data_IF_187118016060
#
_entry.id   IF_187118016060
#
_cell.length_a   1.000
_cell.length_b   1.000
_cell.length_c   1.000
_cell.angle_alpha   90.00
_cell.angle_beta   90.00
_cell.angle_gamma   90.00
#
_symmetry.space_group_name_H-M   'P 1'
#
loop_
_entity.id
_entity.type
_entity.pdbx_description
1 polymer ?
#
# COMPACT_ATOMS: atom_id res chain seq x y z
N UNK A 1 8.96 -3.94 42.00
CA UNK A 1 9.02 -2.63 40.55
C UNK A 1 8.18 -3.47 39.51
N UNK A 2 6.90 -3.74 39.52
CA UNK A 2 6.30 -4.21 38.45
C UNK A 2 5.68 -3.42 37.28
N UNK A 3 6.65 -3.39 36.23
CA UNK A 3 6.49 -2.41 34.85
C UNK A 3 4.57 -2.88 34.41
N UNK A 4 3.91 -1.65 34.69
CA UNK A 4 2.91 -2.15 33.91
C UNK A 4 2.95 -2.46 32.57
N UNK A 5 1.97 -3.69 32.14
CA UNK A 5 2.49 -3.37 30.32
C UNK A 5 1.80 -2.24 29.61
N UNK A 6 2.62 -1.55 29.19
CA UNK A 6 2.82 -0.22 28.00
C UNK A 6 1.47 -0.69 27.46
N UNK A 7 0.62 -0.10 27.09
CA UNK A 7 -0.73 0.01 26.19
C UNK A 7 0.16 -0.19 24.96
N UNK A 8 -0.45 -0.55 23.66
CA UNK A 8 0.25 -0.87 22.53
C UNK A 8 -0.55 0.16 21.90
N UNK A 9 0.17 0.48 20.43
CA UNK A 9 -0.37 1.67 19.77
C UNK A 9 -1.63 0.43 19.01
N UNK A 10 -3.12 1.24 18.65
CA UNK A 10 -4.50 0.61 18.06
C UNK A 10 -3.63 0.14 16.93
N UNK A 11 -3.24 0.90 15.97
CA UNK A 11 -2.77 0.96 14.27
C UNK A 11 -1.56 -0.10 14.07
N UNK A 12 -0.54 0.18 14.99
CA UNK A 12 0.41 -0.67 14.44
C UNK A 12 1.17 -1.42 15.63
N UNK A 13 0.25 -1.60 17.02
CA UNK A 13 0.90 -2.23 17.99
C UNK A 13 2.60 -1.88 18.05
N UNK A 14 2.90 -1.00 18.33
CA UNK A 14 3.91 -0.81 18.83
C UNK A 14 3.77 0.45 20.00
N UNK A 15 4.55 -0.09 21.10
CA UNK A 15 4.39 0.57 22.44
C UNK A 15 4.12 1.71 22.56
N UNK A 16 3.73 2.10 23.22
CA UNK A 16 3.36 3.60 23.63
C UNK A 16 4.20 4.70 24.57
N UNK A 17 5.01 5.57 23.89
CA UNK A 17 6.11 6.40 25.28
C UNK A 17 5.39 6.91 26.04
N UNK A 18 5.63 6.74 27.48
CA UNK A 18 5.40 7.99 28.48
C UNK A 18 4.83 9.04 27.98
N UNK A 19 3.52 9.94 28.28
CA UNK A 19 3.15 10.83 27.94
C UNK A 19 3.37 11.59 26.27
N UNK A 20 3.17 10.41 25.82
CA UNK A 20 2.25 10.55 23.99
C UNK A 20 0.97 10.46 24.27
N UNK A 21 -0.32 10.92 24.14
CA UNK A 21 -1.07 11.29 23.78
C UNK A 21 -1.94 11.34 22.69
N UNK A 22 -1.42 10.56 21.54
CA UNK A 22 -2.50 10.50 20.28
C UNK A 22 -3.66 9.56 20.26
N UNK A 23 -4.46 10.10 20.09
CA UNK A 23 -5.88 8.99 19.58
C UNK A 23 -6.52 9.23 18.62
N UNK A 24 -6.87 8.36 18.20
CA UNK A 24 -7.89 8.44 16.77
C UNK A 24 -9.32 7.78 17.09
N UNK A 25 -10.39 8.51 16.47
CA UNK A 25 -11.69 7.76 16.77
C UNK A 25 -11.95 6.30 15.55
N UNK A 26 -12.60 5.11 16.33
CA UNK A 26 -12.49 4.35 15.40
C UNK A 26 -14.16 3.62 15.86
N UNK A 27 -14.93 3.47 15.16
CA UNK A 27 -15.99 3.06 15.44
C UNK A 27 -16.64 3.48 16.75
N UNK A 28 -16.57 4.64 17.07
CA UNK A 28 -16.74 6.24 17.88
C UNK A 28 -16.16 5.63 19.24
N UNK A 29 -14.94 4.72 19.69
CA UNK A 29 -13.80 4.73 20.56
C UNK A 29 -12.73 5.73 20.13
N UNK A 30 -12.49 6.59 21.35
CA UNK A 30 -10.84 6.73 21.21
C UNK A 30 -10.38 5.54 21.05
N UNK A 31 -8.99 5.41 20.83
CA UNK A 31 -8.11 4.41 20.69
C UNK A 31 -7.08 5.44 19.96
N UNK A 32 -5.64 4.36 21.68
CA UNK A 32 -4.38 4.90 21.28
C UNK A 32 -3.50 4.90 20.17
N UNK A 33 -2.68 5.77 19.79
CA UNK A 33 -1.58 5.80 18.65
C UNK A 33 -0.43 6.15 19.21
N UNK A 34 0.50 5.75 18.40
CA UNK A 34 1.92 5.62 19.19
C UNK A 34 2.51 7.24 18.21
N UNK A 35 2.18 7.75 17.59
CA UNK A 35 2.46 8.52 16.80
C UNK A 35 1.48 9.54 15.92
N UNK A 36 1.77 10.85 15.50
CA UNK A 36 1.06 11.27 14.85
C UNK A 36 0.57 10.62 12.88
N UNK A 37 1.92 9.95 12.47
CA UNK A 37 1.38 9.03 11.55
C UNK A 37 0.32 7.74 11.73
N UNK A 38 0.36 7.43 12.75
CA UNK A 38 -0.41 6.55 13.48
C UNK A 38 -2.02 6.68 13.04
N UNK A 39 -2.07 7.86 14.18
CA UNK A 39 -3.22 9.06 13.84
C UNK A 39 -3.67 9.16 13.13
N UNK A 40 -2.74 9.62 11.77
CA UNK A 40 -3.05 10.40 10.25
C UNK A 40 -3.57 9.41 9.18
N UNK A 41 -3.11 8.16 9.29
CA UNK A 41 -3.70 6.49 8.76
C UNK A 41 -4.37 6.28 9.39
N UNK A 42 -4.97 6.38 10.63
CA UNK A 42 -6.30 5.57 10.82
C UNK A 42 -6.71 6.53 10.66
N UNK A 43 -7.53 7.79 11.00
CA UNK A 43 -8.36 8.84 10.48
C UNK A 43 -8.67 8.72 9.19
N UNK A 44 -7.86 8.34 8.35
CA UNK A 44 -7.66 7.99 6.70
C UNK A 44 -8.50 6.93 6.47
N UNK A 45 -8.42 5.66 7.04
CA UNK A 45 -8.81 4.69 7.25
C UNK A 45 -10.64 4.81 7.50
N UNK A 46 -11.09 5.50 8.85
CA UNK A 46 -12.09 5.95 9.28
C UNK A 46 -12.92 6.79 7.98
N UNK A 47 -12.38 7.99 7.64
CA UNK A 47 -13.13 8.72 7.26
C UNK A 47 -12.74 8.67 5.30
N UNK A 48 -12.30 6.96 4.93
CA UNK A 48 -12.44 6.33 3.75
C UNK A 48 -13.98 5.64 3.52
N UNK A 49 -14.58 5.11 5.16
CA UNK A 49 -15.50 3.95 5.29
C UNK A 49 -15.02 3.14 5.30
N UNK A 50 -13.61 2.87 5.35
CA UNK A 50 -12.94 1.50 5.96
C UNK A 50 -12.35 0.82 7.01
N UNK A 51 -13.48 1.27 7.56
CA UNK A 51 -13.32 1.01 9.06
C UNK A 51 -13.21 -0.47 9.51
N UNK A 52 -13.63 -1.39 8.67
CA UNK A 52 -13.82 -2.74 8.80
C UNK A 52 -12.35 -3.44 8.73
N UNK A 53 -11.76 -2.81 8.17
CA UNK A 53 -10.27 -2.78 8.47
C UNK A 53 -9.76 -3.35 9.58
N UNK A 54 -9.76 -2.57 10.44
CA UNK A 54 -9.39 -2.91 11.92
C UNK A 54 -10.31 -4.20 12.98
N UNK A 55 -11.55 -4.44 11.67
CA UNK A 55 -12.83 -5.73 12.36
C UNK A 55 -11.68 -6.92 11.88
N UNK A 56 -11.23 -7.06 10.93
CA UNK A 56 -10.84 -8.11 9.76
C UNK A 56 -9.09 -8.29 9.70
N UNK A 57 -8.49 -7.40 10.32
CA UNK A 57 -6.98 -7.47 10.20
C UNK A 57 -6.90 -8.61 11.48
N UNK A 58 -5.71 -9.57 10.98
CA UNK A 58 -5.32 -10.53 11.64
C UNK A 58 -3.64 -10.59 11.91
N UNK A 59 -3.44 -9.42 11.73
CA UNK A 59 -1.97 -9.22 11.60
C UNK A 59 -1.81 -7.58 11.80
N UNK A 60 -0.98 -7.38 12.96
CA UNK A 60 -0.74 -5.59 13.12
C UNK A 60 0.08 -5.48 11.52
N UNK A 61 -0.10 -4.30 10.52
CA UNK A 61 1.13 -3.80 10.01
C UNK A 61 2.35 -3.90 10.24
N UNK A 62 4.07 -3.77 9.86
CA UNK A 62 4.70 -3.34 10.12
C UNK A 62 5.22 -1.90 9.25
N UNK A 63 4.23 -0.85 10.11
CA UNK A 63 5.14 0.41 9.77
C UNK A 63 6.04 0.94 10.56
N UNK A 64 7.24 1.00 9.67
CA UNK A 64 8.12 2.01 9.79
C UNK A 64 7.58 3.10 10.16
N UNK A 65 7.99 3.94 10.84
CA UNK A 65 7.11 5.36 11.75
C UNK A 65 8.12 6.50 10.83
N UNK A 66 7.41 6.80 9.79
CA UNK A 66 7.79 8.22 8.70
C UNK A 66 8.47 9.04 10.23
N UNK A 67 9.45 9.87 9.65
CA UNK A 67 9.61 11.40 10.71
C UNK A 67 9.14 11.94 9.59
N UNK A 68 7.99 12.83 10.63
CA UNK A 68 6.36 13.62 9.57
C UNK A 68 6.64 14.03 8.21
N UNK A 69 7.97 15.19 8.50
CA UNK A 69 7.43 16.37 7.28
C UNK A 69 8.68 16.50 6.02
N UNK A 70 9.89 16.19 7.00
CA UNK A 70 10.80 15.93 5.65
C UNK A 70 10.95 14.71 5.02
N UNK A 71 11.06 13.53 5.18
CA UNK A 71 10.76 12.20 4.57
C UNK A 71 9.59 12.42 3.30
N UNK A 72 8.38 12.82 3.70
CA UNK A 72 7.46 13.20 2.64
C UNK A 72 7.27 13.78 1.69
N UNK A 73 8.19 14.99 2.06
CA UNK A 73 8.13 15.63 0.79
C UNK A 73 9.57 15.36 0.00
N UNK A 74 10.87 14.71 0.26
CA UNK A 74 11.79 13.73 -0.51
C UNK A 74 11.31 12.53 -0.99
N UNK A 75 10.49 11.76 -0.32
CA UNK A 75 9.34 10.67 -0.77
C UNK A 75 8.60 11.54 -1.88
N UNK A 76 7.75 12.32 -1.50
CA UNK A 76 6.98 12.75 -3.06
C UNK A 76 8.23 13.50 -4.51
N UNK A 77 9.24 14.14 -3.91
CA UNK A 77 10.56 14.21 -5.32
C UNK A 77 10.84 13.15 -5.47
N UNK A 78 11.20 12.02 -4.75
CA UNK A 78 11.51 10.79 -5.48
C UNK A 78 10.35 10.36 -6.32
N UNK A 79 9.40 10.23 -5.87
CA UNK A 79 7.92 9.33 -6.30
C UNK A 79 8.09 10.30 -8.02
N UNK A 80 7.83 11.50 -7.90
CA UNK A 80 7.65 12.36 -9.42
C UNK A 80 8.44 11.76 -10.15
N UNK A 81 9.98 11.08 -10.52
CA UNK A 81 10.55 10.48 -10.92
C UNK A 81 9.92 9.54 -11.59
N UNK A 82 8.93 8.37 -11.02
CA UNK A 82 8.16 7.71 -11.83
C UNK A 82 7.37 8.37 -12.62
N UNK A 83 7.01 9.57 -12.74
CA UNK A 83 6.33 10.20 -13.83
C UNK A 83 7.21 10.31 -15.28
N UNK A 84 8.36 10.09 -15.22
CA UNK A 84 8.63 10.22 -16.91
C UNK A 84 8.82 8.94 -17.42
N UNK A 85 8.68 9.20 -18.65
CA UNK A 85 8.50 8.49 -20.09
C UNK A 85 9.80 7.35 -20.08
N UNK A 86 10.72 8.23 -19.62
CA UNK A 86 12.04 7.19 -20.18
C UNK A 86 12.04 6.34 -18.68
N UNK A 87 11.44 6.25 -17.59
CA UNK A 87 11.18 5.35 -16.88
C UNK A 87 10.36 4.66 -16.76
N UNK A 88 9.32 4.64 -17.38
CA UNK A 88 7.84 4.06 -17.58
C UNK A 88 7.95 2.92 -18.59
N UNK A 89 9.05 2.84 -19.22
CA UNK A 89 8.84 2.23 -21.17
C UNK A 89 9.82 1.41 -20.56
N UNK A 90 10.09 0.97 -19.40
CA UNK A 90 10.80 -0.09 -18.42
C UNK A 90 9.94 -0.80 -17.95
N UNK A 91 8.74 -0.61 -17.26
CA UNK A 91 7.90 -1.16 -16.82
C UNK A 91 6.58 -0.88 -16.46
N UNK A 92 6.20 -0.23 -17.57
CA UNK A 92 4.52 0.35 -17.80
C UNK A 92 4.15 -0.29 -19.36
N UNK A 93 3.56 -0.95 -19.52
CA UNK A 93 2.57 -0.94 -20.71
C UNK A 93 1.63 0.53 -20.73
N UNK A 94 1.69 0.19 -22.30
CA UNK A 94 0.78 1.67 -23.34
C UNK A 94 0.08 1.71 -24.04
N UNK A 95 -1.49 1.66 -23.65
CA UNK A 95 -1.98 1.20 -25.05
C UNK A 95 -3.41 2.66 -25.29
N UNK A 96 -2.66 3.64 -26.15
CA UNK A 96 -3.09 4.94 -26.04
C UNK A 96 -2.94 6.15 -24.96
N UNK A 97 -3.82 6.68 -24.56
CA UNK A 97 -3.82 6.71 -22.70
C UNK A 97 -3.72 6.26 -22.07
N UNK A 98 -4.20 4.97 -21.88
CA UNK A 98 -4.05 3.50 -20.87
C UNK A 98 -2.96 3.23 -21.01
N UNK A 99 -2.93 2.87 -19.16
CA UNK A 99 -0.89 2.49 -18.82
C UNK A 99 -1.70 1.54 -17.73
N UNK A 100 -0.81 0.64 -17.48
CA UNK A 100 -0.84 -0.43 -17.31
C UNK A 100 0.32 -0.93 -16.43
N UNK A 101 0.55 -0.53 -15.26
CA UNK A 101 1.99 -1.57 -14.60
C UNK A 101 1.67 -2.33 -13.44
N UNK A 102 2.65 -3.65 -13.18
CA UNK A 102 2.75 -4.44 -12.25
C UNK A 102 4.16 -3.77 -10.99
N UNK A 103 3.63 -3.56 -9.62
CA UNK A 103 3.96 -3.17 -8.73
C UNK A 103 4.03 -3.99 -7.49
N UNK A 104 5.27 -4.09 -6.81
CA UNK A 104 5.88 -5.08 -5.75
C UNK A 104 5.26 -3.84 -4.23
N UNK A 105 4.58 -4.46 -3.83
CA UNK A 105 4.17 -3.56 -2.25
C UNK A 105 4.82 -4.74 -1.11
N UNK A 106 5.44 -3.79 -0.42
CA UNK A 106 6.15 -4.32 1.02
C UNK A 106 5.45 -4.40 2.24
N UNK A 107 5.82 -4.72 3.04
CA UNK A 107 4.67 -4.68 4.53
C UNK A 107 3.43 -5.65 4.25
N UNK A 108 2.58 -6.24 3.48
CA UNK A 108 1.97 -6.74 3.46
C UNK A 108 1.65 -8.15 4.18
N UNK A 109 1.08 -7.75 5.05
CA UNK A 109 0.84 -9.82 5.97
C UNK A 109 -0.38 -10.20 5.77
N UNK A 110 -1.41 -9.37 5.29
CA UNK A 110 -2.48 -10.14 5.65
C UNK A 110 -3.94 -9.76 4.53
N UNK A 111 -4.75 -10.45 4.34
CA UNK A 111 -5.91 -9.94 3.17
C UNK A 111 -6.53 -8.91 3.60
N UNK A 112 -6.81 -7.99 4.53
CA UNK A 112 -7.41 -7.39 5.16
C UNK A 112 -5.80 -5.91 4.82
N UNK A 113 -4.80 -6.07 4.42
CA UNK A 113 -3.98 -5.40 3.87
C UNK A 113 -4.16 -5.08 2.65
N UNK A 114 -4.28 -6.46 2.13
CA UNK A 114 -4.09 -6.05 0.32
C UNK A 114 -5.86 -5.23 -0.06
N UNK A 115 -6.72 -5.82 0.84
CA UNK A 115 -8.09 -5.32 0.13
C UNK A 115 -8.13 -3.60 0.60
N UNK A 116 -7.21 -3.42 2.06
CA UNK A 116 -7.31 -1.75 1.75
C UNK A 116 -6.78 -1.32 1.20
N UNK A 117 -5.68 -1.81 0.78
CA UNK A 117 -4.48 -0.96 -0.65
C UNK A 117 -5.23 -0.72 -2.12
N UNK A 118 -5.81 -1.72 -1.87
CA UNK A 118 -6.89 -2.11 -3.56
C UNK A 118 -7.96 -1.39 -3.49
N UNK A 119 -8.83 -1.02 -2.37
CA UNK A 119 -9.85 -0.45 -2.68
C UNK A 119 -9.34 0.92 -2.26
N UNK A 120 -8.11 1.20 -1.72
CA UNK A 120 -7.78 2.84 -1.59
C UNK A 120 -7.54 3.49 -2.97
N UNK A 121 -6.47 2.55 -3.87
CA UNK A 121 -6.35 2.69 -5.42
C UNK A 121 -7.44 2.88 -6.24
N UNK A 122 -8.23 1.82 -5.94
CA UNK A 122 -9.29 1.83 -6.88
C UNK A 122 -10.72 2.91 -6.91
N UNK A 123 -10.38 3.82 -5.85
CA UNK A 123 -11.35 5.03 -5.21
C UNK A 123 -10.39 6.32 -6.15
N UNK A 124 -8.81 6.40 -6.41
CA UNK A 124 -8.41 7.24 -7.32
C UNK A 124 -9.05 7.82 -8.20
N UNK A 125 -9.61 8.37 -9.31
CA UNK A 125 -9.99 9.03 -10.07
C UNK A 125 -8.89 8.93 -11.24
N UNK A 126 -9.22 8.04 -12.13
CA UNK A 126 -8.24 8.24 -13.36
C UNK A 126 -7.82 6.61 -12.95
N UNK A 127 -7.46 5.88 -11.93
CA UNK A 127 -7.54 4.09 -11.93
C UNK A 127 -9.08 3.18 -12.09
N UNK A 128 -8.56 3.04 -13.16
CA UNK A 128 -9.91 2.07 -13.90
C UNK A 128 -9.81 0.58 -12.74
N UNK A 129 -8.65 -0.08 -12.68
CA UNK A 129 -8.89 -1.04 -11.89
C UNK A 129 -7.13 -1.13 -11.35
N UNK A 130 -7.38 -1.86 -10.10
CA UNK A 130 -6.23 -2.13 -8.98
C UNK A 130 -6.46 -3.47 -8.29
N UNK A 131 -5.64 -4.67 -8.65
CA UNK A 131 -5.76 -6.08 -8.03
C UNK A 131 -4.45 -6.30 -7.63
N UNK A 132 -4.38 -6.89 -6.42
CA UNK A 132 -3.64 -6.83 -5.54
C UNK A 132 -3.38 -8.53 -5.01
N UNK A 133 -2.61 -9.25 -5.84
CA UNK A 133 -2.13 -10.47 -5.30
C UNK A 133 -1.12 -10.98 -3.92
N UNK A 134 -2.05 -11.24 -3.08
CA UNK A 134 -1.84 -11.35 -1.69
C UNK A 134 -0.53 -12.40 -1.76
N UNK A 135 -0.28 -13.50 -2.65
CA UNK A 135 0.76 -14.71 -2.53
C UNK A 135 2.32 -14.47 -3.03
N UNK A 136 1.94 -13.13 -4.09
CA UNK A 136 3.14 -12.45 -4.80
C UNK A 136 3.29 -11.21 -4.23
N UNK A 137 2.51 -10.83 -3.30
CA UNK A 137 2.65 -9.21 -3.29
C UNK A 137 2.51 -8.04 -4.46
N UNK A 138 1.98 -8.55 -5.44
CA UNK A 138 2.01 -7.44 -6.57
C UNK A 138 0.76 -7.03 -7.45
N UNK A 139 1.08 -5.57 -6.69
CA UNK A 139 -0.30 -4.93 -7.17
C UNK A 139 -0.37 -4.68 -8.75
N UNK A 140 -1.69 -5.11 -9.65
CA UNK A 140 -1.41 -4.64 -10.73
C UNK A 140 -2.60 -3.52 -10.90
N UNK A 141 -1.85 -2.37 -11.83
CA UNK A 141 -2.31 -1.49 -11.88
C UNK A 141 -2.79 -0.51 -12.96
N UNK A 142 -3.84 -0.51 -13.38
CA UNK A 142 -4.59 0.17 -14.84
C UNK A 142 -4.88 1.71 -14.45
N UNK A 143 -4.68 2.59 -15.32
CA UNK A 143 -4.70 3.97 -15.70
C UNK A 143 -4.79 4.63 -16.46
N UNK A 144 -5.72 5.82 -16.72
CA UNK A 144 -5.90 6.69 -17.57
C UNK A 144 -4.94 8.12 -17.19
N UNK A 145 -3.88 8.04 -18.09
CA UNK A 145 -2.14 8.99 -17.82
C UNK A 145 -2.94 10.71 -17.82
N UNK A 146 -4.18 10.55 -18.73
CA UNK A 146 -4.37 12.00 -18.52
C UNK A 146 -4.97 12.59 -16.88
N UNK A 147 -5.74 11.55 -16.28
CA UNK A 147 -6.62 12.12 -15.62
C UNK A 147 -5.29 12.26 -14.15
N UNK A 148 -4.82 10.98 -13.95
CA UNK A 148 -4.19 10.85 -12.86
C UNK A 148 -2.66 10.32 -13.50
N UNK A 149 -1.56 10.61 -12.68
CA UNK A 149 0.18 10.17 -12.67
C UNK A 149 0.50 9.13 -11.71
N UNK A 150 0.98 8.60 -12.05
CA UNK A 150 1.85 7.17 -11.18
C UNK A 150 2.02 7.19 -10.18
N UNK A 151 3.01 8.83 -9.87
CA UNK A 151 3.35 9.17 -8.35
C UNK A 151 2.26 9.54 -7.88
N UNK A 152 1.11 9.40 -7.90
CA UNK A 152 -0.19 9.75 -6.95
C UNK A 152 -0.84 8.70 -6.54
N UNK A 153 -0.41 7.57 -7.69
CA UNK A 153 -0.57 6.04 -7.24
C UNK A 153 0.22 5.78 -6.54
N UNK A 154 1.72 6.11 -6.50
CA UNK A 154 2.42 5.59 -5.35
C UNK A 154 2.00 6.67 -3.96
N UNK A 155 1.86 7.86 -4.07
CA UNK A 155 1.79 8.76 -2.83
C UNK A 155 0.02 8.00 -2.17
N UNK A 156 -0.73 7.34 -2.81
CA UNK A 156 -1.66 6.88 -1.87
C UNK A 156 -1.26 5.53 -1.41
N UNK A 157 -0.53 4.80 -1.80
CA UNK A 157 -0.07 3.71 -0.99
C UNK A 157 0.72 4.26 0.14
N UNK A 158 1.32 4.81 -0.30
CA UNK A 158 2.62 5.37 0.99
C UNK A 158 2.30 6.16 1.91
N UNK A 159 0.70 6.40 2.34
CA UNK A 159 -0.39 7.44 2.79
C UNK A 159 -1.34 6.66 3.31
N UNK A 160 -1.07 4.91 2.98
CA UNK A 160 -1.78 3.85 3.85
C UNK A 160 -0.48 3.41 4.90
N UNK A 161 1.07 3.80 4.94
CA UNK A 161 2.22 3.12 5.02
C UNK A 161 2.74 1.69 4.79
N UNK A 162 2.41 1.76 3.46
CA UNK A 162 3.09 0.40 2.31
C UNK A 162 4.15 1.34 1.14
N UNK A 163 5.27 0.71 1.01
CA UNK A 163 5.91 0.67 -0.16
C UNK A 163 5.37 -0.02 -1.31
N UNK A 164 5.74 0.82 -2.27
CA UNK A 164 5.78 0.32 -3.72
C UNK A 164 6.93 0.45 -4.52
N UNK A 165 7.05 -0.49 -5.57
CA UNK A 165 8.30 -0.55 -6.23
C UNK A 165 7.80 -0.74 -7.55
N UNK A 166 8.61 -0.23 -8.65
CA UNK A 166 8.21 -0.98 -10.10
C UNK A 166 8.38 -2.48 -10.27
N UNK A 167 7.93 -3.58 -10.53
CA UNK A 167 8.05 -4.56 -11.33
C UNK A 167 8.42 -4.98 -12.53
N UNK A 168 9.92 -5.27 -12.71
CA UNK A 168 9.99 -5.34 -13.84
C UNK A 168 10.33 -6.68 -14.15
N UNK A 169 9.49 -7.54 -14.71
CA UNK A 169 10.10 -9.10 -15.04
C UNK A 169 11.28 -8.86 -16.11
N UNK A 170 12.54 -9.37 -15.20
CA UNK A 170 13.68 -9.85 -16.31
C UNK A 170 13.28 -11.25 -16.89
N UNK A 171 13.72 -11.52 -18.25
CA UNK A 171 13.28 -12.13 -19.06
C UNK A 171 12.82 -13.82 -18.22
N UNK A 172 14.28 -14.04 -17.17
CA UNK A 172 14.07 -15.30 -16.55
C UNK A 172 12.39 -15.60 -15.34
N UNK A 173 12.33 -14.09 -15.44
CA UNK A 173 10.82 -14.40 -14.54
C UNK A 173 9.66 -14.74 -15.24
N UNK A 174 9.65 -13.80 -16.50
CA UNK A 174 8.59 -13.86 -17.61
C UNK A 174 8.89 -15.56 -18.36
N UNK A 175 9.86 -15.99 -18.23
CA UNK A 175 10.11 -17.38 -18.85
C UNK A 175 9.37 -18.58 -17.25
N UNK A 176 9.89 -18.46 -16.33
CA UNK A 176 9.22 -19.19 -15.10
C UNK A 176 8.20 -18.82 -15.06
N UNK A 177 7.31 -17.91 -15.58
CA UNK A 177 5.67 -17.17 -15.25
C UNK A 177 5.04 -18.21 -16.38
N UNK A 178 5.57 -18.25 -17.59
CA UNK A 178 5.07 -19.11 -18.81
C UNK A 178 5.34 -20.33 -18.63
N UNK A 179 6.19 -21.20 -18.37
CA UNK A 179 6.39 -22.39 -17.97
C UNK A 179 5.58 -23.00 -16.78
N UNK A 180 5.40 -21.98 -15.65
CA UNK A 180 4.08 -22.48 -15.15
C UNK A 180 2.75 -22.42 -15.52
N UNK A 181 2.33 -21.39 -16.02
CA UNK A 181 1.30 -21.55 -17.06
C UNK A 181 0.91 -23.09 -17.72
N UNK A 182 1.95 -23.20 -18.52
CA UNK A 182 2.20 -24.62 -19.38
C UNK A 182 2.20 -25.93 -19.03
N UNK A 183 2.83 -25.89 -17.38
CA UNK A 183 2.53 -26.87 -16.17
C UNK A 183 1.34 -27.22 -16.22
N UNK A 184 0.59 -25.91 -15.29
CA UNK A 184 -0.71 -25.74 -14.94
C UNK A 184 -2.11 -26.56 -16.00
N UNK A 185 -1.36 -25.66 -17.39
CA UNK A 185 -2.54 -26.49 -18.54
C UNK A 185 -2.33 -27.87 -18.84
N UNK A 186 -0.94 -28.41 -18.60
CA UNK A 186 -0.93 -29.89 -19.12
C UNK A 186 -1.65 -31.03 -17.36
N UNK A 187 -1.75 -30.16 -16.36
CA UNK A 187 -2.48 -31.20 -15.61
C UNK A 187 -4.03 -30.95 -15.12
N UNK A 188 -4.58 -29.83 -15.92
CA UNK A 188 -6.17 -29.26 -16.14
C UNK A 188 -6.74 -30.90 -17.57
N UNK A 189 -6.02 -31.50 -17.98
CA UNK A 189 -6.68 -32.74 -19.12
C UNK A 189 -7.05 -34.09 -18.25
#
# INVERSE_FOLDING_TARGET
MTQSPLTPCFHCGEPLKAGQQWTAIIDGKEEPMCCPGCKAVAETIVASGLKDYYRHRTELPQISPANEDDEVLTARESLSLYDSEALQKQFVATQGEQKEATLIIDGISCAACAWLIEHRVNQLKGVERATLNLSNHRLVVAWNNTDIALSQIFEAIYRLGYKAAPFSSTEDDAQREREGKKAIRRLAV
#
